data_IF_592554114107
#
_entry.id   IF_592554114107
#
_cell.length_a   1.000
_cell.length_b   1.000
_cell.length_c   1.000
_cell.angle_alpha   90.00
_cell.angle_beta   90.00
_cell.angle_gamma   90.00
#
_symmetry.space_group_name_H-M   'P 1'
#
loop_
_entity.id
_entity.type
_entity.pdbx_description
1 polymer ?
#
# COMPACT_ATOMS: atom_id res chain seq x y z
N UNK A 1 -13.99 -4.45 8.74
CA UNK A 1 -15.11 -5.06 8.61
C UNK A 1 -15.73 -5.30 9.38
N UNK A 2 -16.13 -5.07 10.71
CA UNK A 2 -17.27 -5.23 11.83
C UNK A 2 -18.93 -4.40 11.40
N UNK A 3 -18.24 -3.18 10.63
CA UNK A 3 -19.33 -2.45 10.25
C UNK A 3 -19.99 -2.68 8.85
N UNK A 4 -19.94 -3.85 8.04
CA UNK A 4 -20.10 -4.01 6.77
C UNK A 4 -21.25 -5.34 7.19
N UNK A 5 -22.72 -5.20 6.60
CA UNK A 5 -23.22 -6.56 6.82
C UNK A 5 -22.72 -7.58 6.41
N UNK A 6 -23.44 -8.71 6.85
CA UNK A 6 -23.20 -10.18 6.35
C UNK A 6 -22.91 -10.19 5.11
N UNK A 7 -23.28 -9.81 4.17
CA UNK A 7 -23.20 -10.20 2.70
C UNK A 7 -22.10 -9.55 2.28
N UNK A 8 -21.95 -8.76 2.60
CA UNK A 8 -20.90 -7.74 1.97
C UNK A 8 -19.77 -8.25 2.60
N UNK A 9 -19.17 -9.05 3.84
CA UNK A 9 -18.40 -9.28 4.70
C UNK A 9 -17.82 -10.96 3.51
N UNK A 10 -18.84 -11.57 3.32
CA UNK A 10 -19.09 -12.58 2.84
C UNK A 10 -18.81 -12.64 1.52
N UNK A 11 -18.95 -11.34 0.49
CA UNK A 11 -18.01 -10.95 -0.70
C UNK A 11 -17.01 -10.82 -0.72
N UNK A 12 -16.30 -9.67 0.15
CA UNK A 12 -14.61 -9.63 0.35
C UNK A 12 -14.12 -10.81 0.50
N UNK A 13 -14.78 -11.77 1.66
CA UNK A 13 -13.98 -12.96 1.58
C UNK A 13 -14.21 -14.36 0.87
N UNK A 14 -15.31 -13.92 -0.40
CA UNK A 14 -14.98 -14.51 -1.40
C UNK A 14 -13.80 -14.11 -2.83
N UNK A 15 -13.82 -12.66 -2.71
CA UNK A 15 -13.09 -12.23 -3.15
C UNK A 15 -11.87 -12.59 -2.87
N UNK A 16 -10.99 -12.53 -1.59
CA UNK A 16 -9.93 -13.03 -1.30
C UNK A 16 -9.29 -14.71 -1.30
N UNK A 17 -10.55 -15.38 -1.28
CA UNK A 17 -10.51 -16.79 -1.16
C UNK A 17 -9.94 -17.04 -3.26
N UNK A 18 -11.03 -16.69 -3.76
CA UNK A 18 -10.95 -16.43 -5.41
C UNK A 18 -9.24 -16.21 -6.01
N UNK A 19 -9.29 -14.88 -5.77
CA UNK A 19 -7.94 -14.29 -5.99
C UNK A 19 -6.80 -15.18 -5.52
N UNK A 20 -6.19 -15.75 -6.83
CA UNK A 20 -5.09 -16.95 -6.70
C UNK A 20 -3.39 -15.99 -7.01
N UNK A 21 -2.73 -15.67 -6.50
CA UNK A 21 -1.11 -15.25 -7.02
C UNK A 21 -0.03 -16.38 -6.73
N UNK A 22 0.38 -15.93 -7.31
CA UNK A 22 1.23 -17.49 -7.59
C UNK A 22 2.42 -16.87 -6.44
N UNK A 23 2.80 -17.47 -5.83
CA UNK A 23 3.73 -17.10 -4.38
C UNK A 23 5.13 -17.43 -5.00
N UNK A 24 5.58 -16.32 -5.58
CA UNK A 24 7.15 -16.12 -6.17
C UNK A 24 7.18 -14.71 -5.58
N UNK A 25 8.26 -14.15 -6.44
CA UNK A 25 8.38 -12.94 -6.15
C UNK A 25 8.27 -12.27 -7.40
N UNK A 26 8.13 -10.88 -7.62
CA UNK A 26 7.82 -10.25 -8.73
C UNK A 26 8.97 -8.86 -8.76
N UNK A 27 9.61 -9.40 -10.09
CA UNK A 27 10.73 -8.10 -10.18
C UNK A 27 10.87 -6.98 -10.40
N UNK A 28 9.25 -6.52 -10.78
CA UNK A 28 9.16 -5.13 -11.79
C UNK A 28 7.65 -5.25 -11.57
N UNK A 29 7.13 -4.10 -12.18
CA UNK A 29 6.01 -3.04 -12.28
C UNK A 29 4.67 -3.87 -13.17
N UNK A 30 5.94 -4.29 -14.35
CA UNK A 30 4.90 -5.02 -15.38
C UNK A 30 4.33 -6.78 -15.33
N UNK A 31 5.36 -7.67 -13.80
CA UNK A 31 4.74 -8.67 -13.63
C UNK A 31 3.63 -8.14 -12.91
N UNK A 32 3.94 -7.43 -11.66
CA UNK A 32 2.57 -7.20 -11.17
C UNK A 32 1.52 -6.70 -11.21
N UNK A 33 1.17 -5.73 -12.72
CA UNK A 33 0.37 -5.45 -13.52
C UNK A 33 -0.60 -7.00 -14.29
N UNK A 34 0.99 -7.94 -15.11
CA UNK A 34 0.28 -9.12 -15.29
C UNK A 34 -0.94 -9.84 -14.58
N UNK A 35 -0.10 -10.11 -12.98
CA UNK A 35 -0.63 -10.91 -12.09
C UNK A 35 -2.06 -9.96 -11.77
N UNK A 36 -2.25 -9.19 -11.39
CA UNK A 36 -3.36 -7.79 -11.64
C UNK A 36 -4.41 -8.35 -12.23
N UNK A 37 -4.16 -8.23 -13.57
CA UNK A 37 -4.97 -8.40 -14.80
C UNK A 37 -5.46 -9.98 -14.78
N UNK A 38 -4.83 -10.75 -14.43
CA UNK A 38 -5.27 -12.17 -14.19
C UNK A 38 -5.78 -12.21 -13.16
N UNK A 39 -6.46 -11.64 -11.93
CA UNK A 39 -7.18 -12.03 -10.98
C UNK A 39 -8.73 -11.82 -11.25
N UNK A 40 -9.68 -12.66 -10.70
CA UNK A 40 -10.90 -12.67 -11.09
C UNK A 40 -11.70 -12.12 -10.09
N UNK A 41 -11.39 -10.73 -9.61
CA UNK A 41 -11.85 -9.91 -9.40
C UNK A 41 -12.28 -8.35 -10.09
N UNK A 42 -13.62 -7.68 -9.53
CA UNK A 42 -13.63 -6.34 -10.65
C UNK A 42 -13.23 -5.44 -11.02
N UNK A 43 -13.15 -4.81 -12.53
CA UNK A 43 -12.14 -4.05 -12.76
C UNK A 43 -11.83 -2.59 -11.98
N UNK A 44 -12.58 -2.08 -10.99
CA UNK A 44 -12.28 -1.13 -9.88
C UNK A 44 -11.32 -1.48 -9.03
N UNK A 45 -11.69 -2.86 -8.52
CA UNK A 45 -10.50 -3.36 -7.52
C UNK A 45 -8.87 -3.36 -8.55
N UNK A 46 -9.07 -3.93 -9.52
CA UNK A 46 -7.80 -4.02 -10.34
C UNK A 46 -7.17 -2.82 -10.32
N UNK A 47 -8.42 -1.66 -11.08
CA UNK A 47 -7.85 -0.27 -11.34
C UNK A 47 -7.09 0.53 -10.01
N UNK A 48 -7.90 0.03 -8.89
CA UNK A 48 -7.08 0.88 -7.37
C UNK A 48 -5.63 -0.26 -7.53
N UNK A 49 -5.23 -1.36 -7.39
CA UNK A 49 -3.97 -2.34 -7.41
C UNK A 49 -3.29 -1.16 -8.35
N UNK A 50 -3.51 -1.14 -9.87
CA UNK A 50 -2.74 -0.51 -10.59
C UNK A 50 -2.13 0.60 -10.00
N UNK A 51 -3.26 1.46 -9.60
CA UNK A 51 -2.60 2.84 -8.98
C UNK A 51 -1.63 3.07 -8.05
N UNK A 52 -2.02 2.22 -7.07
CA UNK A 52 -0.98 1.47 -5.99
C UNK A 52 -0.08 1.60 -6.14
N UNK A 53 0.20 0.21 -7.09
CA UNK A 53 1.55 -0.35 -7.65
C UNK A 53 2.04 0.96 -8.46
N UNK A 54 1.72 1.91 -8.79
CA UNK A 54 2.29 2.58 -9.74
C UNK A 54 2.86 3.52 -8.96
N UNK A 55 2.47 4.12 -7.76
CA UNK A 55 2.60 4.84 -6.50
C UNK A 55 4.14 4.26 -6.25
N UNK A 56 3.84 2.82 -5.86
CA UNK A 56 5.26 2.51 -5.16
C UNK A 56 6.36 2.47 -6.75
N UNK A 57 5.75 1.99 -7.61
CA UNK A 57 7.15 2.24 -8.78
C UNK A 57 8.00 3.54 -8.81
N UNK A 58 6.89 4.56 -8.82
CA UNK A 58 7.60 5.99 -8.77
C UNK A 58 8.55 6.19 -7.49
N UNK A 59 8.12 5.37 -6.09
CA UNK A 59 8.83 5.59 -4.99
C UNK A 59 10.22 5.25 -5.36
N UNK A 60 10.54 3.98 -5.34
CA UNK A 60 11.38 3.07 -5.61
C UNK A 60 12.39 3.52 -7.06
N UNK A 61 11.56 3.75 -8.46
CA UNK A 61 12.31 4.48 -8.95
C UNK A 61 13.35 5.99 -8.53
N UNK A 62 12.48 6.90 -7.78
CA UNK A 62 13.29 7.61 -6.65
C UNK A 62 14.11 7.51 -6.22
N UNK A 63 13.98 6.60 -5.31
CA UNK A 63 15.30 6.04 -4.32
C UNK A 63 16.73 5.48 -4.79
N UNK A 64 16.25 4.85 -5.93
CA UNK A 64 17.16 3.98 -7.14
C UNK A 64 18.12 4.91 -8.28
N UNK A 65 17.23 6.14 -8.50
CA UNK A 65 17.25 7.09 -9.47
C UNK A 65 17.64 6.24 -10.58
N UNK A 66 16.81 5.53 -11.33
CA UNK A 66 16.17 5.09 -12.69
C UNK A 66 15.02 5.26 -12.91
N UNK A 67 14.59 4.80 -14.04
CA UNK A 67 13.60 5.21 -14.94
C UNK A 67 12.02 3.94 -14.27
N UNK A 68 10.95 4.19 -13.96
CA UNK A 68 10.26 3.42 -13.34
C UNK A 68 9.76 2.47 -14.17
N UNK A 69 9.99 1.91 -15.24
CA UNK A 69 10.05 0.82 -16.11
C UNK A 69 11.21 0.34 -15.51
N UNK A 70 12.91 0.86 -15.45
CA UNK A 70 13.87 0.12 -15.14
C UNK A 70 13.52 -0.07 -13.84
N UNK A 71 12.66 -0.21 -12.95
CA UNK A 71 12.47 -0.12 -11.05
C UNK A 71 12.61 -1.96 -10.98
N UNK A 72 13.66 -1.90 -10.00
CA UNK A 72 13.56 -3.27 -9.66
C UNK A 72 12.72 -3.37 -8.47
N UNK A 73 11.87 -4.33 -7.88
CA UNK A 73 11.08 -4.39 -6.69
C UNK A 73 11.60 -4.96 -5.47
N UNK A 74 12.44 -4.80 -4.41
CA UNK A 74 13.00 -5.60 -3.77
C UNK A 74 12.17 -5.80 -2.34
N UNK A 75 11.45 -5.00 -2.12
CA UNK A 75 10.32 -5.38 -0.85
C UNK A 75 8.98 -5.57 -1.50
N UNK A 76 8.80 -4.54 -2.31
CA UNK A 76 7.16 -4.41 -3.09
C UNK A 76 6.96 -5.40 -3.44
N UNK A 77 7.57 -5.94 -4.02
CA UNK A 77 7.42 -7.31 -5.20
C UNK A 77 7.08 -8.54 -4.40
N UNK A 78 6.66 -8.58 -3.12
CA UNK A 78 6.02 -9.71 -2.36
C UNK A 78 4.95 -10.18 -2.91
N UNK A 79 4.57 -11.27 -2.99
CA UNK A 79 3.30 -11.86 -3.30
C UNK A 79 2.41 -11.38 -2.10
N UNK A 80 2.59 -11.70 -0.74
CA UNK A 80 1.82 -11.10 0.52
C UNK A 80 1.68 -9.64 0.29
N UNK A 81 2.35 -8.64 -0.16
CA UNK A 81 2.30 -7.21 -0.63
C UNK A 81 1.13 -7.27 -1.49
N UNK A 82 0.91 -7.80 -2.29
CA UNK A 82 0.00 -7.72 -2.97
C UNK A 82 -1.23 -8.08 -2.95
N UNK A 83 -1.25 -9.74 -2.12
CA UNK A 83 -2.19 -9.88 -1.06
C UNK A 83 -3.13 -8.99 -0.37
N UNK A 84 -2.21 -7.88 0.26
CA UNK A 84 -2.59 -7.32 1.10
C UNK A 84 -3.32 -5.89 0.98
N UNK A 85 -3.05 -5.05 -0.49
CA UNK A 85 -3.50 -4.29 -1.51
C UNK A 85 -4.22 -4.58 -1.92
N UNK A 86 -4.63 -6.45 -2.52
CA UNK A 86 -6.01 -6.44 -3.07
C UNK A 86 -7.22 -6.66 -1.73
N UNK A 87 -6.46 -7.01 -0.54
CA UNK A 87 -7.64 -7.26 0.53
C UNK A 87 -7.92 -5.61 0.75
N UNK A 88 -7.05 -4.46 0.80
CA UNK A 88 -7.76 -3.12 0.66
C UNK A 88 -8.43 -2.81 -0.12
N UNK A 89 -8.11 -2.76 -1.30
CA UNK A 89 -8.91 -2.19 -2.53
C UNK A 89 -10.64 -3.55 -2.29
N UNK A 90 -10.53 -4.23 -1.88
CA UNK A 90 -11.62 -5.29 -1.62
C UNK A 90 -12.57 -4.92 -0.91
N UNK A 91 -11.72 -4.19 0.43
CA UNK A 91 -13.01 -3.67 1.39
C UNK A 91 -13.26 -2.54 1.17
N UNK A 92 -12.30 -1.42 0.47
CA UNK A 92 -12.98 -0.24 0.09
C UNK A 92 -13.92 0.08 -1.38
N UNK A 93 -13.83 -1.29 -1.85
CA UNK A 93 -15.15 -1.46 -2.61
C UNK A 93 -16.55 -1.74 -1.96
N UNK A 94 -16.61 -2.68 -1.14
CA UNK A 94 -17.29 -3.10 -0.88
C UNK A 94 -17.85 -2.36 1.11
N UNK A 95 -17.28 -1.45 1.19
CA UNK A 95 -17.72 -0.31 2.03
C UNK A 95 -18.38 0.81 0.96
N UNK A 96 -17.71 1.13 -0.21
CA UNK A 96 -17.82 2.42 -1.18
C UNK A 96 -18.12 3.44 -0.23
N UNK A 97 -16.73 4.05 0.28
CA UNK A 97 -17.29 5.43 0.92
C UNK A 97 -17.36 6.23 0.18
N UNK A 98 -17.96 7.43 0.66
CA UNK A 98 -17.98 8.95 -0.02
C UNK A 98 -16.94 9.52 0.26
N UNK A 99 -16.19 9.17 0.88
CA UNK A 99 -14.77 9.72 1.73
C UNK A 99 -13.82 9.24 2.47
N UNK A 100 -12.53 8.69 2.15
CA UNK A 100 -11.40 8.37 3.58
C UNK A 100 -10.80 9.32 4.15
N UNK A 101 -11.17 9.66 5.52
CA UNK A 101 -10.07 10.86 6.18
C UNK A 101 -9.41 10.34 6.97
N UNK A 102 -7.98 10.20 6.81
CA UNK A 102 -6.95 9.89 8.01
C UNK A 102 -6.70 11.49 8.83
N UNK A 103 -5.93 11.04 9.93
CA UNK A 103 -5.03 11.79 10.44
C UNK A 103 -3.62 11.68 10.15
N UNK A 104 -2.86 12.33 10.49
CA UNK A 104 -1.53 12.42 10.17
C UNK A 104 -0.59 10.81 10.66
N UNK A 105 0.05 10.01 9.25
CA UNK A 105 0.57 9.09 9.12
C UNK A 105 1.72 9.19 10.82
N UNK A 106 1.38 7.66 11.25
CA UNK A 106 2.29 7.56 11.88
C UNK A 106 3.79 6.95 11.71
N UNK A 107 4.78 7.46 10.98
CA UNK A 107 5.96 6.64 10.70
C UNK A 107 6.75 5.49 11.33
N UNK A 108 6.98 5.88 12.64
CA UNK A 108 7.81 5.48 13.60
C UNK A 108 8.82 5.83 13.77
N UNK A 109 9.91 5.41 14.94
CA UNK A 109 11.51 5.81 14.46
C UNK A 109 12.15 4.88 14.76
N UNK A 110 13.15 4.87 14.12
CA UNK A 110 14.74 3.96 14.11
C UNK A 110 15.45 3.58 13.28
N UNK A 111 15.44 2.40 13.11
CA UNK A 111 15.94 1.49 11.76
C UNK A 111 14.98 0.45 11.62
N UNK A 112 15.54 -0.28 10.04
CA UNK A 112 14.60 -1.47 9.82
C UNK A 112 16.18 -2.10 9.05
N UNK A 113 15.73 -3.48 9.35
CA UNK A 113 16.95 -4.37 8.40
C UNK A 113 15.93 -5.12 7.24
N UNK A 114 16.35 -5.13 6.13
CA UNK A 114 16.11 -5.27 5.04
C UNK A 114 16.70 -5.78 3.73
N UNK A 115 16.42 -5.67 2.67
CA UNK A 115 17.50 -6.44 1.45
C UNK A 115 18.55 -5.67 1.09
N UNK A 116 18.23 -4.11 1.70
CA UNK A 116 19.03 -2.95 1.37
C UNK A 116 20.46 -2.86 2.55
N UNK A 117 19.94 -3.78 3.27
CA UNK A 117 20.49 -3.71 4.94
C UNK A 117 19.76 -3.08 5.81
N UNK A 118 20.74 -2.35 6.53
CA UNK A 118 19.64 -1.34 7.64
C UNK A 118 19.45 -0.21 7.76
N UNK A 119 18.29 0.54 7.29
CA UNK A 119 17.38 1.94 6.96
C UNK A 119 17.32 2.60 8.26
N UNK A 120 17.06 3.70 8.06
CA UNK A 120 16.47 4.71 8.77
C UNK A 120 14.56 4.33 8.95
N UNK A 121 14.11 4.84 10.00
CA UNK A 121 12.66 4.76 9.63
C UNK A 121 12.13 5.95 9.47
N UNK A 122 11.19 6.68 8.46
CA UNK A 122 10.80 5.48 7.62
C UNK A 122 11.71 4.98 6.12
N UNK A 123 11.70 4.61 6.12
CA UNK A 123 12.29 3.60 5.08
C UNK A 123 11.92 4.17 3.72
N UNK A 124 13.41 4.22 2.67
CA UNK A 124 13.53 5.77 1.48
C UNK A 124 12.47 5.51 0.83
N UNK A 125 11.76 4.37 0.54
CA UNK A 125 10.73 4.51 -0.69
C UNK A 125 9.35 5.04 -0.07
N UNK A 126 8.65 4.50 1.85
CA UNK A 126 8.30 5.08 2.55
C UNK A 126 8.59 6.63 2.63
N UNK A 127 9.66 7.38 3.07
CA UNK A 127 9.70 9.44 2.97
C UNK A 127 9.20 9.66 1.95
N UNK A 128 10.09 9.06 0.39
CA UNK A 128 9.40 9.39 -1.00
C UNK A 128 7.66 9.71 -1.14
N UNK A 129 7.10 8.49 -0.84
CA UNK A 129 5.64 8.62 -0.95
C UNK A 129 5.06 9.77 0.10
N UNK A 130 5.81 10.02 1.38
CA UNK A 130 4.85 10.80 2.75
C UNK A 130 5.56 12.33 1.98
N UNK A 131 6.38 12.41 1.57
CA UNK A 131 7.29 13.72 0.64
C UNK A 131 6.17 14.47 -0.43
N UNK A 132 5.08 13.48 -0.91
CA UNK A 132 3.71 14.34 -1.87
C UNK A 132 3.06 15.13 -1.17
N UNK A 133 3.00 15.67 0.61
CA UNK A 133 2.49 16.40 0.55
C UNK A 133 1.95 15.18 1.78
N UNK A 134 1.81 14.10 2.38
CA UNK A 134 1.43 13.17 3.35
C UNK A 134 1.73 13.54 4.70
N UNK A 135 1.14 14.38 5.56
CA UNK A 135 1.29 14.64 7.00
C UNK A 135 1.42 13.74 8.12
N UNK A 136 2.75 13.83 8.79
CA UNK A 136 3.09 12.91 9.56
C UNK A 136 3.41 13.04 10.91
N UNK A 137 3.02 12.49 12.33
CA UNK A 137 3.43 12.44 13.42
C UNK A 137 4.47 13.22 13.84
N UNK A 138 4.11 14.67 14.76
CA UNK A 138 5.31 15.01 15.19
C UNK A 138 6.24 14.09 16.39
N UNK A 139 5.19 13.26 17.29
CA UNK A 139 5.65 12.24 18.12
C UNK A 139 5.50 11.12 17.36
N UNK A 140 6.93 9.96 17.68
CA UNK A 140 7.06 9.01 16.81
C UNK A 140 6.89 7.78 17.93
N UNK A 141 6.21 6.78 17.04
CA UNK A 141 6.42 5.64 17.93
C UNK A 141 8.02 4.61 17.73
N UNK A 142 8.28 3.63 19.07
CA UNK A 142 9.34 3.07 18.09
C UNK A 142 9.03 1.88 17.00
N UNK A 143 9.85 1.41 16.51
CA UNK A 143 9.70 0.79 15.05
C UNK A 143 9.25 0.87 14.03
N UNK A 144 9.20 0.42 13.37
CA UNK A 144 8.71 0.53 11.98
C UNK A 144 6.71 0.60 12.10
N UNK A 145 6.14 2.02 11.83
CA UNK A 145 4.46 1.78 11.83
C UNK A 145 3.49 1.98 10.53
N UNK A 146 4.90 2.58 9.23
CA UNK A 146 4.12 2.46 7.88
C UNK A 146 5.24 2.13 6.49
N UNK A 147 4.71 0.73 6.61
CA UNK A 147 5.73 -0.02 4.96
C UNK A 147 5.21 0.76 4.04
N UNK A 148 6.72 0.96 2.62
CA UNK A 148 6.13 1.57 1.43
C UNK A 148 4.67 1.31 0.83
N UNK A 149 4.27 0.32 1.29
CA UNK A 149 2.76 -0.30 1.02
C UNK A 149 1.71 0.04 1.40
N UNK A 150 1.67 0.79 2.88
CA UNK A 150 0.84 1.04 3.70
C UNK A 150 1.29 2.92 3.18
N UNK A 151 2.07 3.45 2.99
CA UNK A 151 1.74 4.75 2.20
C UNK A 151 1.76 4.56 1.29
N UNK A 152 1.71 4.08 0.32
CA UNK A 152 0.92 4.38 -0.92
C UNK A 152 -0.60 4.05 -0.90
N UNK A 153 -1.31 2.97 -0.09
CA UNK A 153 -2.47 2.86 0.11
C UNK A 153 -2.95 3.95 0.47
N UNK A 154 -2.36 4.92 1.53
CA UNK A 154 -2.95 6.08 2.28
C UNK A 154 -2.62 7.47 0.93
N UNK A 155 -1.47 7.16 0.41
CA UNK A 155 -1.63 8.45 -0.71
C UNK A 155 -2.48 8.20 -1.99
N UNK A 156 -3.17 6.85 -2.31
CA UNK A 156 -4.12 6.15 -2.76
C UNK A 156 -5.76 7.17 -2.55
N UNK A 157 -5.52 6.48 -1.53
CA UNK A 157 -7.14 6.52 -1.13
C UNK A 157 -7.61 7.57 -0.12
N UNK A 158 -6.67 8.14 0.70
CA UNK A 158 -7.18 9.33 1.62
C UNK A 158 -7.74 10.35 0.54
N UNK A 159 -8.64 10.82 1.15
CA UNK A 159 -9.18 12.45 0.48
C UNK A 159 -8.88 13.26 0.94
N UNK A 160 -8.78 13.39 3.00
CA UNK A 160 -8.60 14.40 3.72
C UNK A 160 -7.78 13.68 4.71
N UNK A 161 -6.86 14.93 5.19
CA UNK A 161 -6.40 14.47 6.72
C UNK A 161 -7.09 15.71 7.61
N UNK A 162 -6.65 14.92 8.62
CA UNK A 162 -7.57 15.64 9.84
C UNK A 162 -6.63 15.78 11.23
N UNK A 163 -6.87 16.95 11.88
CA UNK A 163 -5.67 16.65 13.13
C UNK A 163 -6.33 15.67 14.17
N UNK A 164 -5.27 14.42 14.42
CA UNK A 164 -5.54 14.47 15.88
C UNK A 164 -5.77 15.01 16.96
N UNK A 165 -6.68 14.32 17.44
CA UNK A 165 -6.99 15.08 19.29
C UNK A 165 -6.38 14.74 20.16
N UNK A 166 -5.87 13.58 20.02
CA UNK A 166 -4.78 12.64 21.05
C UNK A 166 -3.31 12.81 20.49
N UNK A 167 -2.84 13.92 19.55
CA UNK A 167 -1.48 14.44 19.17
C UNK A 167 -0.65 12.91 19.30
N UNK A 168 -0.93 11.58 18.82
CA UNK A 168 -0.45 10.78 18.68
C UNK A 168 -0.10 10.00 17.24
#
# INVERSE_FOLDING_TARGET
MLQLDEKRRGQVHLVLKQAVLADKHYHDLAEVIESIDGLAVSERIKNHMRQIYQILAQAEAQVHGCAVDKTHFHEVGNAEAIRNVLAVCAAVEAFAPAKIIATPVQTGEGTVVCAHGELPIPAPATAAILETGIPTCEFMLPGERCTPTSAALIAYFVNEYKENPLGL
#
